data_IF_036814108122
#
_entry.id   IF_036814108122
#
_cell.length_a   1.000
_cell.length_b   1.000
_cell.length_c   1.000
_cell.angle_alpha   90.00
_cell.angle_beta   90.00
_cell.angle_gamma   90.00
#
_symmetry.space_group_name_H-M   'P 1'
#
loop_
_entity.id
_entity.type
_entity.pdbx_description
1 polymer ?
#
# COMPACT_ATOMS: atom_id res chain seq x y z
N UNK A 1 7.11 0.77 2.92
CA UNK A 1 8.34 0.52 2.45
C UNK A 1 8.49 0.05 1.47
N UNK A 2 9.18 0.17 0.16
CA UNK A 2 9.68 0.24 -1.58
C UNK A 2 10.95 -0.02 -1.68
N UNK A 3 11.57 -1.90 -1.55
CA UNK A 3 12.75 -1.87 -2.22
C UNK A 3 13.03 -1.22 -3.50
N UNK A 4 14.21 -0.95 -3.45
CA UNK A 4 15.26 -0.33 -4.48
C UNK A 4 14.69 -1.42 -5.81
N UNK A 5 14.79 -2.71 -5.67
CA UNK A 5 14.63 -3.42 -6.98
C UNK A 5 13.40 -3.23 -7.44
N UNK A 6 12.23 -2.62 -6.83
CA UNK A 6 10.38 -2.15 -6.92
C UNK A 6 10.85 -0.54 -7.79
N UNK A 7 11.55 -0.11 -7.64
CA UNK A 7 11.86 1.54 -8.45
C UNK A 7 12.64 0.97 -9.73
N UNK A 8 12.18 0.35 -10.21
CA UNK A 8 12.66 0.04 -11.76
C UNK A 8 11.73 0.13 -13.09
N UNK A 9 12.15 0.99 -13.85
CA UNK A 9 10.79 0.91 -15.18
C UNK A 9 9.59 1.48 -14.73
N UNK A 10 8.29 1.00 -14.81
CA UNK A 10 6.92 1.89 -14.51
C UNK A 10 6.83 2.58 -13.34
N UNK A 11 7.67 1.53 -12.54
CA UNK A 11 7.10 1.57 -10.82
C UNK A 11 8.20 2.89 -10.40
N UNK A 12 8.99 3.42 -10.70
CA UNK A 12 10.11 4.65 -10.35
C UNK A 12 9.09 5.89 -9.93
N UNK A 13 7.90 5.41 -11.12
CA UNK A 13 6.74 6.52 -10.49
C UNK A 13 6.04 6.53 -9.36
N UNK A 14 6.60 5.43 -8.16
CA UNK A 14 6.35 5.49 -6.70
C UNK A 14 7.03 6.14 -6.02
N UNK A 15 8.30 6.91 -6.16
CA UNK A 15 8.71 8.37 -5.45
C UNK A 15 8.44 9.46 -5.72
N UNK A 16 8.07 9.71 -6.85
CA UNK A 16 7.35 10.98 -7.52
C UNK A 16 5.76 11.35 -7.81
N UNK A 17 5.30 10.49 -6.53
CA UNK A 17 3.80 10.39 -6.60
C UNK A 17 3.30 11.45 -5.97
N UNK A 18 3.94 12.50 -5.29
CA UNK A 18 3.59 14.27 -4.82
C UNK A 18 2.48 14.08 -3.84
N UNK A 19 1.05 14.66 -4.15
CA UNK A 19 -0.12 14.58 -3.95
C UNK A 19 -0.89 13.72 -4.19
N UNK A 20 -0.55 12.65 -5.37
CA UNK A 20 -1.35 11.65 -5.82
C UNK A 20 -1.25 10.94 -5.17
N UNK A 21 -3.00 9.92 -4.26
CA UNK A 21 -2.64 9.22 -3.61
C UNK A 21 -1.93 7.80 -4.24
N UNK A 22 -1.18 7.48 -3.24
CA UNK A 22 -0.52 5.67 -4.10
C UNK A 22 -1.52 4.97 -4.24
N UNK A 23 -3.08 4.65 -3.72
CA UNK A 23 -3.94 3.75 -4.05
C UNK A 23 -4.62 3.96 -5.79
N UNK A 24 -4.46 5.38 -6.35
CA UNK A 24 -4.87 5.36 -7.60
C UNK A 24 -4.53 5.30 -8.46
N UNK A 25 -2.45 5.08 -8.00
CA UNK A 25 -1.29 4.64 -8.99
C UNK A 25 -1.19 2.85 -8.61
N UNK A 26 -1.41 2.39 -7.18
CA UNK A 26 -1.38 0.72 -7.12
C UNK A 26 -2.98 0.36 -7.80
N UNK A 27 -3.85 1.25 -8.26
CA UNK A 27 -5.28 0.19 -8.80
C UNK A 27 -5.38 0.84 -10.23
N UNK A 28 -4.45 1.01 -11.13
CA UNK A 28 -4.90 1.69 -12.27
C UNK A 28 -4.36 1.05 -13.22
N UNK A 29 -3.95 0.01 -13.13
CA UNK A 29 -3.47 -1.46 -13.95
C UNK A 29 -3.99 -2.61 -13.25
N UNK A 30 -4.04 -3.55 -14.02
CA UNK A 30 -4.54 -5.23 -13.66
C UNK A 30 -3.07 -5.74 -12.55
N UNK A 31 -2.14 -5.29 -12.38
CA UNK A 31 -0.59 -5.89 -12.52
C UNK A 31 -0.15 -5.80 -10.90
N UNK A 32 -1.30 -5.32 -10.52
CA UNK A 32 -1.05 -5.51 -8.42
C UNK A 32 -2.15 -6.76 -7.78
N UNK A 33 -0.75 -7.85 -7.21
CA UNK A 33 -1.47 -8.89 -6.30
C UNK A 33 -1.10 -8.80 -4.79
N UNK A 34 -1.60 -9.40 -3.85
CA UNK A 34 -1.00 -9.13 -2.74
C UNK A 34 -0.98 -11.15 -2.12
N UNK A 35 0.34 -11.02 -1.45
CA UNK A 35 1.09 -11.92 -1.08
C UNK A 35 0.22 -12.51 -0.08
N UNK A 36 -0.06 -11.08 1.28
CA UNK A 36 -0.32 -11.36 2.87
C UNK A 36 -1.27 -9.95 2.95
N UNK A 37 -2.27 -9.79 4.52
CA UNK A 37 -2.74 -9.07 5.10
C UNK A 37 -2.76 -9.79 6.04
N UNK A 38 -2.03 -8.84 7.03
CA UNK A 38 -1.68 -9.25 8.71
C UNK A 38 -3.18 -7.71 9.33
N UNK A 39 -3.85 -8.16 10.01
CA UNK A 39 -4.81 -7.43 10.67
C UNK A 39 -4.14 -7.36 12.13
N UNK A 40 -4.17 -5.90 12.71
CA UNK A 40 -3.61 -5.75 14.23
C UNK A 40 -4.58 -4.64 14.56
N UNK A 41 -4.37 -4.46 15.94
CA UNK A 41 -5.39 -3.31 16.59
C UNK A 41 -4.23 -2.61 17.95
N UNK A 42 -4.09 -1.51 17.96
CA UNK A 42 -3.38 -0.26 18.20
C UNK A 42 -4.28 0.63 18.92
N UNK A 43 -3.85 0.61 20.07
CA UNK A 43 -4.88 2.20 20.85
C UNK A 43 -6.25 1.89 20.36
N UNK A 44 -7.04 1.21 20.33
CA UNK A 44 -8.34 0.76 19.75
C UNK A 44 -8.30 1.41 18.45
N UNK A 45 -7.53 1.30 17.83
CA UNK A 45 -7.08 1.91 16.43
C UNK A 45 -7.06 0.28 15.26
N UNK A 46 -7.91 0.39 14.27
CA UNK A 46 -7.53 -0.67 13.56
C UNK A 46 -6.31 -0.38 12.77
N UNK A 47 -5.08 -1.36 12.58
CA UNK A 47 -4.49 -1.24 11.44
C UNK A 47 -4.59 -2.86 10.62
N UNK A 48 -3.75 -2.22 9.10
CA UNK A 48 -3.46 -3.47 8.57
C UNK A 48 -1.71 -3.31 7.91
N UNK A 49 -1.38 -4.58 7.54
CA UNK A 49 0.02 -4.41 6.74
C UNK A 49 0.09 -5.70 5.56
N UNK A 50 0.17 -4.81 4.74
CA UNK A 50 0.12 -5.91 3.16
C UNK A 50 1.41 -6.12 2.62
N UNK A 51 1.70 -7.39 2.33
CA UNK A 51 2.73 -6.97 0.96
C UNK A 51 1.83 -7.49 0.16
N UNK A 52 2.33 -6.13 -0.66
CA UNK A 52 1.75 -6.01 -2.47
C UNK A 52 3.20 -6.31 -3.09
N UNK A 53 2.14 -7.09 -4.46
CA UNK A 53 3.66 -6.87 -5.77
C UNK A 53 2.57 -5.95 -6.77
N UNK A 54 3.44 -5.31 -7.36
CA UNK A 54 3.34 -4.54 -8.63
C UNK A 54 4.06 -5.05 -9.70
N UNK A 55 3.70 -5.96 -10.61
CA UNK A 55 4.12 -6.47 -11.83
C UNK A 55 5.70 -7.56 -11.13
N UNK A 56 5.53 -8.31 -10.22
CA UNK A 56 5.84 -9.48 -9.29
C UNK A 56 7.10 -8.55 -8.34
N UNK A 57 6.85 -7.05 -8.40
CA UNK A 57 7.66 -6.52 -7.32
C UNK A 57 7.14 -6.18 -5.75
N UNK A 58 8.18 -6.32 -5.03
CA UNK A 58 7.03 -6.29 -3.69
C UNK A 58 7.07 -4.97 -3.05
N UNK A 59 5.85 -4.66 -2.77
CA UNK A 59 5.75 -3.14 -2.01
C UNK A 59 5.20 -3.72 -0.39
N UNK A 60 5.37 -3.03 0.42
CA UNK A 60 5.01 -3.20 1.92
C UNK A 60 4.37 -1.92 2.26
N UNK A 61 2.69 -2.01 2.87
CA UNK A 61 2.13 -1.20 2.70
C UNK A 61 1.76 -1.48 4.56
N UNK A 62 1.40 -0.31 4.90
CA UNK A 62 1.19 -0.20 6.31
C UNK A 62 0.27 0.71 6.48
N UNK A 63 -0.82 0.70 6.89
CA UNK A 63 -2.20 1.78 7.21
C UNK A 63 -2.66 1.89 8.49
N UNK A 64 -2.92 2.89 9.33
CA UNK A 64 -3.61 2.90 9.77
C UNK A 64 -4.96 3.64 9.88
N UNK A 65 -6.34 2.85 10.68
CA UNK A 65 -7.17 4.01 10.17
C UNK A 65 -7.60 4.78 11.27
N UNK A 66 -7.71 6.04 11.27
CA UNK A 66 -7.71 7.19 12.10
C UNK A 66 -9.38 7.21 12.83
N UNK A 67 -9.78 7.70 13.47
CA UNK A 67 -11.06 7.43 14.24
C UNK A 67 -12.24 8.06 13.88
N UNK A 68 -12.32 8.25 12.47
CA UNK A 68 -13.16 8.93 11.69
C UNK A 68 -13.39 8.31 10.51
N UNK A 69 -12.47 7.76 10.23
CA UNK A 69 -12.45 6.43 9.24
C UNK A 69 -13.92 5.55 9.55
N UNK A 70 -14.74 5.29 8.09
CA UNK A 70 -16.09 4.37 8.08
C UNK A 70 -15.41 3.15 8.73
N UNK A 71 -13.94 2.59 9.07
CA UNK A 71 -14.25 1.59 9.56
C UNK A 71 -14.73 1.04 11.04
N UNK A 72 -14.53 2.34 12.16
CA UNK A 72 -15.54 2.34 12.78
C UNK A 72 -16.84 3.15 13.46
N UNK A 73 -17.12 2.71 12.13
CA UNK A 73 -18.89 3.12 11.50
C UNK A 73 -19.83 1.75 11.46
#
# INVERSE_FOLDING_TARGET
>A
MVPEETLVGDEQRLVDLGTIPLGKYLFSGNNLTRDYIHIGKQCERWARRSLLRLSNKPLLLTELFLPESPAYK
#
